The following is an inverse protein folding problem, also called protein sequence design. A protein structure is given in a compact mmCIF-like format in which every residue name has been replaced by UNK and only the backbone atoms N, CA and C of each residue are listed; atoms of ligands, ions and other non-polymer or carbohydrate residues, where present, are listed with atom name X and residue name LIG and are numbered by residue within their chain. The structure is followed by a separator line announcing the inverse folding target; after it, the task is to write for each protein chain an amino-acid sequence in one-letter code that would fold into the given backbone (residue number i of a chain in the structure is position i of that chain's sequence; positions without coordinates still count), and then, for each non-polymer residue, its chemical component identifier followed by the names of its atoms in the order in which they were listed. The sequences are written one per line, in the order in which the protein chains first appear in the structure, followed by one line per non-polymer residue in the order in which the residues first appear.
data_IF_642746183298
#
_entry.id   IF_642746183298
#
_cell.length_a   1.000
_cell.length_b   1.000
_cell.length_c   1.000
_cell.angle_alpha   90.00
_cell.angle_beta   90.00
_cell.angle_gamma   90.00
#
_symmetry.space_group_name_H-M   'P 1'
#
loop_
_entity.id
_entity.type
_entity.pdbx_description
1 polymer ?
#
# COMPACT_ATOMS: atom_id res chain seq x y z
N UNK A 1 -16.79 -7.47 15.60
CA UNK A 1 -17.04 -6.03 16.38
C UNK A 1 -16.54 -5.07 15.94
N UNK A 2 -15.14 -4.47 15.46
CA UNK A 2 -14.66 -3.27 14.51
C UNK A 2 -15.59 -2.82 13.60
N UNK A 3 -15.88 -3.65 12.83
CA UNK A 3 -16.77 -3.74 11.32
C UNK A 3 -18.12 -2.96 11.29
N UNK A 4 -18.82 -3.76 12.53
CA UNK A 4 -19.90 -3.32 13.10
C UNK A 4 -20.16 -1.60 13.20
N UNK A 5 -19.46 -0.92 13.82
CA UNK A 5 -19.23 0.04 13.95
C UNK A 5 -18.74 1.01 13.36
N UNK A 6 -18.64 1.00 12.80
CA UNK A 6 -17.98 1.83 10.98
C UNK A 6 -19.25 2.00 10.25
N UNK A 7 -20.05 1.90 10.08
CA UNK A 7 -21.49 2.47 9.88
C UNK A 7 -22.07 3.21 10.35
N UNK A 8 -22.70 3.61 11.24
CA UNK A 8 -22.79 4.93 11.69
C UNK A 8 -22.15 6.28 11.31
N UNK A 9 -20.95 6.25 10.96
CA UNK A 9 -20.10 7.39 11.18
C UNK A 9 -20.09 8.03 9.80
N UNK A 10 -20.46 7.17 8.90
CA UNK A 10 -20.45 7.62 7.27
C UNK A 10 -21.80 8.26 6.95
N UNK A 11 -22.83 8.53 7.89
CA UNK A 11 -24.01 8.94 8.31
C UNK A 11 -24.06 10.21 8.94
N UNK A 12 -23.30 10.47 9.59
CA UNK A 12 -23.63 11.83 10.49
C UNK A 12 -22.60 13.19 10.36
N UNK A 13 -22.60 14.47 9.78
CA UNK A 13 -22.02 15.46 9.40
C UNK A 13 -21.40 15.68 8.33
N UNK A 14 -22.34 16.24 6.92
CA UNK A 14 -21.83 17.13 6.36
C UNK A 14 -23.11 18.17 6.34
N UNK A 15 -23.96 18.68 7.39
CA UNK A 15 -25.24 20.18 7.35
C UNK A 15 -24.57 21.08 6.58
N UNK A 16 -24.47 21.46 5.56
CA UNK A 16 -23.69 22.42 4.42
C UNK A 16 -24.61 23.59 5.20
N UNK A 17 -23.35 24.13 6.23
CA UNK A 17 -23.37 25.93 6.49
C UNK A 17 -21.96 25.89 7.23
N UNK A 18 -21.63 27.11 6.06
CA UNK A 18 -20.39 27.81 6.33
C UNK A 18 -18.78 27.01 6.53
N UNK A 19 -18.06 26.74 5.82
CA UNK A 19 -16.81 26.88 5.33
C UNK A 19 -16.28 27.79 3.83
N UNK A 20 -15.86 28.85 4.40
CA UNK A 20 -15.02 30.04 3.48
C UNK A 20 -14.17 29.41 2.88
N UNK A 21 -14.01 28.77 2.10
CA UNK A 21 -12.61 28.23 1.60
C UNK A 21 -13.00 28.64 0.27
N UNK A 22 -11.85 29.19 0.01
CA UNK A 22 -10.89 29.93 -1.64
C UNK A 22 -11.48 28.71 -2.46
N UNK A 23 -12.13 29.53 -3.60
CA UNK A 23 -12.92 28.74 -4.82
C UNK A 23 -12.23 27.58 -5.51
N UNK A 24 -10.52 27.31 -5.18
CA UNK A 24 -9.54 25.75 -5.68
C UNK A 24 -10.28 24.86 -4.88
N UNK A 25 -10.23 24.29 -3.91
CA UNK A 25 -10.85 23.25 -3.45
C UNK A 25 -12.15 23.00 -4.14
N UNK A 26 -12.16 22.51 -5.55
CA UNK A 26 -13.25 21.45 -5.61
C UNK A 26 -13.41 20.39 -5.08
N UNK A 27 -14.53 19.68 -4.31
CA UNK A 27 -14.46 18.34 -3.59
C UNK A 27 -13.59 17.37 -4.68
N UNK A 28 -12.85 17.11 -4.25
CA UNK A 28 -11.07 16.16 -4.64
C UNK A 28 -11.63 14.71 -3.60
N UNK A 29 -12.78 13.86 -4.34
CA UNK A 29 -13.54 12.52 -3.44
C UNK A 29 -11.48 11.97 -3.60
N UNK A 30 -11.48 10.88 -2.54
CA UNK A 30 -10.11 10.36 -2.89
C UNK A 30 -10.67 9.15 -3.62
N UNK A 31 -10.55 9.03 -5.09
CA UNK A 31 -10.50 8.19 -6.06
C UNK A 31 -9.41 7.34 -6.21
N UNK A 32 -9.52 5.87 -6.05
CA UNK A 32 -8.25 5.06 -6.56
C UNK A 32 -8.61 4.58 -8.00
N UNK A 33 -7.54 5.74 -8.82
CA UNK A 33 -7.51 5.04 -9.95
C UNK A 33 -6.86 3.72 -10.41
N UNK A 34 -7.64 2.73 -11.10
CA UNK A 34 -6.91 1.31 -11.06
C UNK A 34 -5.39 1.18 -12.06
N UNK A 35 -4.65 0.57 -11.29
CA UNK A 35 -3.07 1.00 -12.25
C UNK A 35 -2.77 -0.72 -12.91
N UNK A 36 -3.92 -1.62 -12.80
CA UNK A 36 -3.74 -2.71 -13.20
C UNK A 36 -2.03 -3.01 -13.15
N UNK A 37 -1.93 -3.03 -12.30
CA UNK A 37 -0.79 -3.93 -11.45
C UNK A 37 -0.48 -5.23 -12.18
N UNK A 38 -1.16 -6.72 -12.51
CA UNK A 38 -0.57 -7.46 -12.68
C UNK A 38 -0.41 -7.73 -14.56
N UNK A 39 -1.42 -7.08 -14.95
CA UNK A 39 -1.42 -6.95 -16.77
C UNK A 39 -0.04 -5.72 -16.95
N UNK A 40 0.05 -4.49 -15.98
CA UNK A 40 1.39 -4.10 -16.52
C UNK A 40 2.40 -4.81 -16.48
N UNK A 41 2.80 -5.94 -15.54
CA UNK A 41 3.75 -6.26 -15.41
C UNK A 41 3.80 -7.79 -15.64
N UNK A 42 3.16 -8.06 -16.37
CA UNK A 42 2.78 -9.39 -17.65
C UNK A 42 3.33 -8.40 -18.59
N UNK A 43 3.02 -6.98 -19.31
CA UNK A 43 3.67 -6.25 -20.48
C UNK A 43 4.62 -6.06 -20.32
N UNK A 44 5.51 -6.32 -18.98
CA UNK A 44 7.17 -5.93 -19.03
C UNK A 44 7.43 -6.97 -19.31
N UNK A 45 6.92 -8.35 -18.42
CA UNK A 45 7.88 -9.55 -18.97
C UNK A 45 7.96 -10.04 -20.20
N UNK A 46 7.17 -10.08 -20.92
CA UNK A 46 6.99 -10.09 -22.62
C UNK A 46 7.57 -9.28 -22.95
N UNK A 47 8.17 -7.84 -23.15
CA UNK A 47 9.17 -7.00 -23.46
C UNK A 47 10.70 -7.46 -23.18
N UNK A 48 10.96 -7.95 -22.02
CA UNK A 48 12.23 -8.16 -21.18
C UNK A 48 12.28 -9.23 -22.54
N UNK A 49 11.31 -10.23 -22.20
CA UNK A 49 11.47 -11.45 -22.85
C UNK A 49 11.82 -11.64 -24.71
N UNK A 50 11.16 -10.18 -24.93
CA UNK A 50 11.27 -10.48 -26.67
C UNK A 50 12.99 -9.15 -26.46
N UNK A 51 13.08 -8.56 -25.39
CA UNK A 51 14.62 -8.22 -25.83
C UNK A 51 15.34 -8.65 -25.35
N UNK A 52 15.02 -9.68 -24.79
CA UNK A 52 16.43 -11.09 -24.37
C UNK A 52 16.82 -11.71 -25.77
N UNK A 53 15.71 -12.20 -26.27
CA UNK A 53 15.83 -12.76 -27.60
C UNK A 53 16.24 -12.34 -28.63
N UNK A 54 16.21 -10.79 -29.23
CA UNK A 54 16.36 -10.13 -29.92
C UNK A 54 17.78 -9.68 -29.74
N UNK A 55 18.39 -9.84 -28.63
CA UNK A 55 19.71 -9.31 -28.25
C UNK A 55 20.87 -10.05 -28.45
N UNK A 56 21.76 -10.08 -29.43
CA UNK A 56 22.90 -10.35 -29.70
C UNK A 56 23.71 -11.30 -28.06
N UNK A 57 24.32 -12.32 -28.37
CA UNK A 57 25.49 -12.51 -27.18
C UNK A 57 26.54 -11.99 -26.88
N UNK A 58 27.14 -11.22 -27.65
CA UNK A 58 27.88 -9.96 -27.20
C UNK A 58 27.70 -8.79 -26.28
N UNK A 59 26.58 -9.09 -26.27
CA UNK A 59 25.80 -7.82 -24.55
C UNK A 59 25.42 -8.33 -24.12
N UNK A 60 26.41 -9.15 -23.10
CA UNK A 60 26.68 -9.81 -21.96
C UNK A 60 26.12 -8.37 -20.87
N UNK A 61 26.84 -7.45 -20.85
CA UNK A 61 25.90 -6.01 -19.53
C UNK A 61 24.85 -5.85 -20.00
N UNK A 62 23.92 -5.87 -20.83
CA UNK A 62 22.34 -5.75 -21.21
C UNK A 62 21.40 -7.19 -20.71
N UNK A 63 22.00 -7.90 -21.69
CA UNK A 63 21.62 -9.66 -21.16
C UNK A 63 21.50 -9.64 -19.73
N UNK A 64 22.78 -8.83 -18.72
CA UNK A 64 22.91 -9.45 -16.92
C UNK A 64 21.50 -8.55 -16.54
N UNK A 65 21.30 -7.25 -17.47
CA UNK A 65 20.71 -6.43 -16.54
C UNK A 65 18.91 -7.04 -17.11
N UNK A 66 18.69 -7.16 -18.22
CA UNK A 66 17.29 -7.80 -18.79
C UNK A 66 16.89 -9.48 -17.59
N UNK A 67 17.94 -10.09 -17.22
CA UNK A 67 17.63 -11.14 -16.50
C UNK A 67 17.32 -10.78 -14.84
N UNK A 68 18.24 -10.04 -14.64
CA UNK A 68 17.54 -9.39 -13.23
C UNK A 68 16.28 -8.85 -12.81
N UNK A 69 16.21 -7.90 -13.77
CA UNK A 69 14.71 -7.00 -14.42
C UNK A 69 13.69 -8.33 -14.22
N UNK A 70 14.22 -8.99 -15.02
CA UNK A 70 12.56 -10.58 -15.29
C UNK A 70 13.14 -11.06 -13.72
N UNK A 71 13.63 -11.49 -12.87
CA UNK A 71 14.02 -11.82 -11.77
C UNK A 71 13.29 -11.27 -10.54
N UNK A 72 13.46 -9.91 -10.58
CA UNK A 72 12.82 -9.19 -10.21
C UNK A 72 11.24 -9.01 -10.17
N UNK A 73 10.69 -8.94 -11.44
CA UNK A 73 9.02 -8.67 -11.87
C UNK A 73 8.62 -10.12 -10.94
N UNK A 74 9.56 -11.48 -11.22
CA UNK A 74 8.90 -13.04 -11.49
C UNK A 74 8.79 -12.74 -9.60
N UNK A 75 9.83 -12.57 -8.69
CA UNK A 75 9.72 -12.01 -7.49
C UNK A 75 8.09 -11.21 -6.92
N UNK A 76 8.08 -10.27 -7.41
CA UNK A 76 6.80 -9.73 -7.28
C UNK A 76 5.57 -10.27 -7.97
N UNK A 77 5.60 -10.72 -9.07
CA UNK A 77 4.40 -11.64 -9.35
C UNK A 77 4.10 -12.82 -8.19
N UNK A 78 5.13 -13.64 -8.06
CA UNK A 78 5.10 -14.18 -6.64
C UNK A 78 4.50 -13.84 -5.60
N UNK A 79 5.06 -12.75 -5.05
CA UNK A 79 4.32 -11.98 -3.98
C UNK A 79 2.70 -11.77 -3.97
N UNK A 80 1.92 -11.14 -5.01
CA UNK A 80 1.05 -10.99 -5.16
C UNK A 80 0.13 -12.35 -5.51
N UNK A 81 0.67 -13.40 -5.73
CA UNK A 81 -0.05 -14.89 -5.81
C UNK A 81 -0.08 -15.27 -4.11
N UNK A 82 1.01 -14.88 -3.78
CA UNK A 82 1.06 -15.48 -2.00
C UNK A 82 0.16 -13.98 -1.48
N UNK A 83 -0.19 -12.70 -1.85
CA UNK A 83 -0.81 -12.35 -0.95
C UNK A 83 -2.32 -12.61 -1.53
N UNK A 84 -2.70 -12.85 -2.70
CA UNK A 84 -3.97 -12.92 -3.00
C UNK A 84 -4.68 -14.22 -2.59
N UNK A 85 -3.71 -15.23 -2.42
CA UNK A 85 -4.12 -16.30 -2.05
C UNK A 85 -4.41 -16.98 -0.75
N UNK A 86 -3.23 -15.92 0.33
CA UNK A 86 -2.98 -16.64 1.87
C UNK A 86 -3.84 -15.06 2.39
N UNK A 87 -3.12 -13.71 2.27
CA UNK A 87 -3.06 -12.53 2.89
C UNK A 87 -4.85 -12.14 2.77
N UNK A 88 -5.46 -12.56 1.38
CA UNK A 88 -6.52 -11.45 1.38
C UNK A 88 -7.71 -12.30 2.22
N UNK A 89 -7.95 -13.76 2.09
CA UNK A 89 -8.64 -14.10 2.80
C UNK A 89 -8.70 -14.24 4.15
N UNK A 90 -7.54 -14.23 4.41
CA UNK A 90 -6.76 -14.11 6.30
C UNK A 90 -7.38 -13.16 6.70
N UNK A 91 -7.53 -11.63 5.80
CA UNK A 91 -7.83 -10.74 6.20
C UNK A 91 -9.55 -10.29 6.31
N UNK A 92 -10.14 -10.95 5.12
CA UNK A 92 -11.28 -10.93 5.32
C UNK A 92 -12.20 -11.48 6.55
N UNK A 93 -11.37 -12.50 7.02
CA UNK A 93 -11.71 -13.50 7.92
C UNK A 93 -11.64 -12.90 9.30
N UNK A 94 -10.71 -12.23 9.22
CA UNK A 94 -10.26 -11.25 10.54
C UNK A 94 -11.09 -10.05 10.25
N UNK A 95 -11.10 -9.29 9.83
CA UNK A 95 -11.85 -8.28 9.78
C UNK A 95 -13.85 -8.46 9.44
N UNK A 96 -14.30 -9.58 9.13
CA UNK A 96 -15.37 -9.87 9.09
C UNK A 96 -15.94 -9.23 7.94
N UNK A 97 -14.89 -8.94 6.36
CA UNK A 97 -15.31 -7.97 5.60
C UNK A 97 -14.80 -8.52 4.08
N UNK A 98 -15.84 -7.98 2.98
CA UNK A 98 -15.04 -8.42 1.80
C UNK A 98 -14.37 -7.21 1.10
N UNK A 99 -13.02 -7.34 1.10
CA UNK A 99 -11.97 -6.93 0.13
C UNK A 99 -12.43 -6.34 -0.96
N UNK A 100 -13.25 -5.46 -1.43
CA UNK A 100 -13.86 -5.39 -2.72
C UNK A 100 -13.49 -4.75 -4.03
N UNK A 101 -11.58 -4.02 -3.89
CA UNK A 101 -10.51 -3.66 -4.65
C UNK A 101 -9.69 -4.31 -4.34
N UNK A 102 -9.58 -5.95 -4.56
CA UNK A 102 -7.86 -6.44 -4.60
C UNK A 102 -6.25 -5.70 -4.69
N UNK A 103 -6.71 -5.35 -6.49
CA UNK A 103 -5.62 -4.56 -6.32
C UNK A 103 -5.37 -3.19 -5.68
N UNK A 104 -6.29 -2.38 -4.61
CA UNK A 104 -5.65 -1.51 -3.41
C UNK A 104 -5.05 -2.46 -2.37
N UNK A 105 -5.37 -3.64 -2.01
CA UNK A 105 -4.54 -3.91 -1.00
C UNK A 105 -3.21 -4.35 -1.40
N UNK A 106 -3.25 -4.95 -2.93
CA UNK A 106 -1.69 -5.20 -3.75
C UNK A 106 -0.76 -4.14 -3.32
N UNK A 107 -1.19 -2.70 -3.73
CA UNK A 107 -0.60 -1.14 -3.26
C UNK A 107 0.11 -1.16 -2.17
N UNK A 108 -1.44 -1.45 -1.21
CA UNK A 108 -0.73 -1.40 0.45
C UNK A 108 0.42 -2.09 0.50
N UNK A 109 0.76 -3.01 0.04
CA UNK A 109 1.93 -4.19 0.41
C UNK A 109 3.41 -3.51 -0.15
N UNK A 110 3.69 -2.67 -1.66
CA UNK A 110 4.25 -1.96 -1.66
C UNK A 110 5.41 -1.65 -0.89
N UNK A 111 6.87 -1.53 -1.00
CA UNK A 111 7.70 -1.08 -0.09
C UNK A 111 8.01 -0.34 -1.38
N UNK A 112 8.58 1.25 -1.00
CA UNK A 112 10.31 1.92 -1.57
C UNK A 112 10.72 1.60 -2.41
N UNK A 113 11.36 0.61 -1.93
CA UNK A 113 12.47 -0.23 -2.62
C UNK A 113 12.41 -1.03 -4.05
N UNK A 114 11.14 -1.28 -4.18
CA UNK A 114 10.69 -1.56 -5.09
C UNK A 114 10.57 -0.28 -6.58
N UNK A 115 10.42 0.54 -6.23
CA UNK A 115 10.59 2.06 -7.17
C UNK A 115 11.63 1.77 -8.09
N UNK A 116 12.60 2.01 -7.73
CA UNK A 116 14.39 1.78 -8.39
C UNK A 116 14.12 0.85 -9.61
N UNK A 117 13.21 -0.42 -9.46
CA UNK A 117 13.10 -1.36 -10.41
C UNK A 117 12.33 -0.92 -11.80
N UNK A 118 11.23 0.11 -11.04
CA UNK A 118 10.41 0.89 -12.47
C UNK A 118 11.00 1.77 -13.18
N UNK A 119 11.92 2.85 -12.44
CA UNK A 119 12.28 3.67 -12.59
C UNK A 119 13.55 3.63 -13.54
N UNK A 120 14.55 2.28 -13.61
CA UNK A 120 15.12 1.39 -14.53
C UNK A 120 14.67 1.04 -15.97
N UNK A 121 13.28 0.60 -15.54
CA UNK A 121 12.55 -0.10 -16.83
C UNK A 121 12.07 1.11 -17.98
N UNK A 122 11.88 2.01 -16.75
CA UNK A 122 11.42 3.11 -17.38
C UNK A 122 12.70 4.06 -18.61
N UNK A 123 13.67 4.19 -17.74
CA UNK A 123 14.96 4.95 -18.46
C UNK A 123 15.08 4.08 -19.89
N UNK A 124 14.87 2.42 -19.54
CA UNK A 124 15.73 1.95 -20.63
C UNK A 124 14.86 1.64 -21.47
N UNK A 125 12.95 2.06 -21.46
CA UNK A 125 11.96 2.03 -22.21
C UNK A 125 12.04 3.83 -23.11
N UNK A 126 13.05 4.71 -22.75
CA UNK A 126 12.95 5.78 -23.40
C UNK A 126 13.57 5.80 -24.54
N UNK A 127 13.01 6.42 -25.41
CA UNK A 127 13.48 5.85 -26.97
C UNK A 127 12.94 5.01 -27.66
N UNK A 128 12.03 4.05 -27.08
CA UNK A 128 11.64 3.03 -27.38
C UNK A 128 9.72 3.16 -27.80
N UNK A 129 9.19 2.31 -27.95
CA UNK A 129 7.62 2.57 -28.45
C UNK A 129 7.30 2.05 -26.63
N UNK A 130 7.10 3.30 -26.03
CA UNK A 130 6.14 2.88 -24.62
C UNK A 130 5.53 2.06 -24.57
N UNK A 131 5.21 0.81 -23.92
CA UNK A 131 4.94 -0.10 -23.57
C UNK A 131 2.95 -0.07 -22.90
N UNK A 132 3.28 1.77 -22.72
CA UNK A 132 1.80 1.79 -21.42
C UNK A 132 1.14 2.90 -22.41
N UNK A 133 0.04 2.79 -22.75
CA UNK A 133 -0.95 3.93 -23.61
C UNK A 133 -1.36 5.32 -23.27
N UNK A 134 -1.63 5.12 -21.77
CA UNK A 134 -1.73 5.83 -20.79
C UNK A 134 -1.01 6.33 -19.31
N UNK A 135 -0.11 7.08 -19.22
CA UNK A 135 0.52 7.13 -17.69
C UNK A 135 1.85 6.69 -17.59
N UNK A 136 2.14 5.72 -18.29
CA UNK A 136 3.33 5.35 -18.79
C UNK A 136 3.78 4.58 -17.57
N UNK A 137 5.11 4.72 -16.81
CA UNK A 137 5.65 3.94 -15.28
C UNK A 137 5.40 4.36 -14.35
N UNK A 138 4.61 5.87 -14.38
CA UNK A 138 4.51 6.50 -13.24
C UNK A 138 3.27 6.07 -12.33
N UNK A 139 2.46 5.12 -12.94
CA UNK A 139 1.51 4.25 -12.10
C UNK A 139 2.24 3.25 -10.98
N UNK A 140 3.44 2.23 -11.59
CA UNK A 140 4.35 1.52 -11.11
C UNK A 140 5.00 2.01 -10.11
N UNK A 141 5.43 3.57 -10.54
CA UNK A 141 6.46 4.04 -9.74
C UNK A 141 6.04 4.85 -8.43
N UNK A 142 4.94 5.01 -8.30
CA UNK A 142 4.09 5.33 -7.58
C UNK A 142 3.04 4.61 -6.52
N UNK A 143 2.94 3.23 -6.77
CA UNK A 143 2.45 2.31 -5.66
C UNK A 143 2.68 2.53 -4.26
N UNK A 144 4.65 2.77 -4.04
CA UNK A 144 4.93 2.97 -3.05
C UNK A 144 5.00 3.73 -2.00
N UNK A 145 4.01 4.98 -3.00
CA UNK A 145 3.86 6.70 -2.19
C UNK A 145 2.00 6.16 -1.64
N UNK A 146 1.16 5.59 -2.36
CA UNK A 146 -0.06 4.90 -2.70
C UNK A 146 0.17 4.39 -1.01
N UNK A 147 0.45 3.58 -0.85
CA UNK A 147 1.45 2.86 0.14
C UNK A 147 1.01 4.04 1.71
N UNK A 148 1.64 4.55 1.67
CA UNK A 148 2.00 5.92 2.44
C UNK A 148 0.66 6.98 2.43
N UNK A 149 -0.01 7.04 1.74
CA UNK A 149 -1.08 7.58 1.35
C UNK A 149 -2.01 6.54 2.26
N UNK A 150 -2.31 5.54 1.77
CA UNK A 150 -3.42 4.36 2.95
C UNK A 150 -2.84 4.68 4.13
N UNK A 151 -1.35 4.62 4.58
CA UNK A 151 -1.31 4.43 6.03
C UNK A 151 -1.42 5.53 6.68
N UNK A 152 -1.64 6.76 5.70
CA UNK A 152 -1.83 8.53 6.73
C UNK A 152 -3.38 8.20 6.71
N UNK A 153 -3.82 7.58 5.83
CA UNK A 153 -5.82 7.81 5.89
C UNK A 153 -5.94 6.76 7.34
N UNK A 154 -5.08 5.41 7.64
CA UNK A 154 -5.02 4.77 7.76
C UNK A 154 -5.00 4.92 9.54
N UNK A 155 -4.01 5.89 10.07
CA UNK A 155 -3.68 6.18 11.29
C UNK A 155 -4.80 7.19 11.72
N UNK A 156 -5.22 7.98 10.77
CA UNK A 156 -6.41 9.01 11.12
C UNK A 156 -7.42 8.04 11.53
N UNK A 157 -8.03 7.25 10.63
CA UNK A 157 -9.13 6.40 10.81
C UNK A 157 -8.57 5.56 12.57
N UNK A 158 -7.39 4.60 12.52
CA UNK A 158 -7.24 4.51 13.76
C UNK A 158 -7.50 5.21 15.05
N UNK A 159 -6.91 6.18 15.01
CA UNK A 159 -6.83 7.66 15.85
C UNK A 159 -8.04 7.90 16.48
N UNK A 160 -9.41 7.89 15.18
CA UNK A 160 -10.31 8.45 15.80
C UNK A 160 -11.22 7.58 16.30
N UNK A 161 -10.86 6.23 15.71
CA UNK A 161 -11.70 4.61 16.04
C UNK A 161 -11.37 4.95 17.65
N UNK A 162 -10.02 4.52 17.78
CA UNK A 162 -9.46 4.51 19.47
C UNK A 162 -10.16 5.75 20.34
N UNK A 163 -10.15 7.00 19.93
CA UNK A 163 -10.59 8.05 20.74
C UNK A 163 -12.31 7.21 21.01
N UNK A 164 -13.04 7.14 19.57
CA UNK A 164 -14.44 7.13 19.72
C UNK A 164 -14.72 5.68 20.81
N UNK A 165 -13.89 5.05 20.97
CA UNK A 165 -14.13 3.55 21.43
C UNK A 165 -13.86 4.13 23.57
N UNK A 166 -12.62 5.11 23.78
CA UNK A 166 -12.28 5.51 24.60
C UNK A 166 -13.47 6.57 25.36
N UNK A 167 -13.65 7.33 24.56
CA UNK A 167 -15.54 8.57 24.82
C UNK A 167 -15.99 7.46 25.77
N UNK A 168 -15.70 7.85 27.29
CA UNK A 168 -16.87 7.63 28.23
C UNK A 168 -17.05 8.51 28.96
N UNK A 169 -17.92 9.24 29.29
CA UNK A 169 -18.84 9.85 29.46
C UNK A 169 -17.77 11.31 29.71
N UNK A 170 -18.68 12.69 29.66
CA UNK A 170 -18.10 13.51 29.73
C UNK A 170 -16.85 14.28 31.42
N UNK A 171 -16.72 12.80 32.10
CA UNK A 171 -15.70 13.61 33.49
C UNK A 171 -14.46 12.98 33.55
N UNK A 172 -14.12 12.29 32.11
CA UNK A 172 -12.97 12.19 31.80
C UNK A 172 -11.77 13.25 31.46
N UNK A 173 -10.84 13.20 32.30
CA UNK A 173 -10.09 14.40 31.64
C UNK A 173 -9.35 14.06 30.01
N UNK A 174 -9.11 14.71 29.64
CA UNK A 174 -8.37 14.98 28.53
C UNK A 174 -6.72 14.57 28.40
N UNK A 175 -5.76 14.49 29.16
CA UNK A 175 -4.95 13.98 29.52
C UNK A 175 -4.87 12.10 29.68
N UNK A 176 -6.01 11.96 30.40
CA UNK A 176 -5.78 10.18 30.72
C UNK A 176 -6.76 9.48 28.83
N UNK A 177 -7.42 10.31 28.01
CA UNK A 177 -7.90 9.93 27.21
C UNK A 177 -6.66 9.70 26.15
N UNK A 178 -5.74 10.70 25.99
CA UNK A 178 -4.36 11.44 25.36
C UNK A 178 -3.68 10.29 25.62
N UNK A 179 -3.42 10.18 26.68
CA UNK A 179 -2.22 8.64 27.06
C UNK A 179 -2.88 7.44 26.95
N UNK A 180 -4.09 7.41 27.35
CA UNK A 180 -4.87 5.68 26.45
C UNK A 180 -5.02 5.39 25.21
N UNK A 181 -4.82 6.97 24.47
CA UNK A 181 -5.10 6.53 22.53
C UNK A 181 -3.72 6.53 22.52
N UNK A 182 -2.66 6.55 23.06
CA UNK A 182 -1.38 6.94 22.47
C UNK A 182 -0.55 5.17 22.63
N UNK A 183 -1.28 5.06 23.70
CA UNK A 183 -1.27 3.32 24.24
C UNK A 183 -1.54 2.24 22.88
N UNK A 184 -2.83 2.94 22.72
CA UNK A 184 -3.17 1.86 21.54
C UNK A 184 -3.29 2.09 20.25
N UNK A 185 -2.62 3.49 19.65
CA UNK A 185 -1.97 3.70 18.69
C UNK A 185 -0.86 3.57 18.17
N UNK A 186 0.10 2.92 19.39
CA UNK A 186 1.61 2.88 19.32
C UNK A 186 2.09 2.15 18.12
N UNK A 187 3.08 2.48 17.92
CA UNK A 187 4.08 1.33 16.78
C UNK A 187 4.28 0.01 17.43
N UNK A 188 4.35 -0.52 18.50
CA UNK A 188 4.42 -1.49 19.29
C UNK A 188 3.01 -2.52 18.91
N UNK A 189 2.21 -1.65 19.67
CA UNK A 189 0.88 -2.30 19.20
C UNK A 189 0.19 -2.45 17.98
N UNK A 190 0.89 -1.95 16.76
CA UNK A 190 0.25 -2.10 15.74
C UNK A 190 1.49 -2.91 15.31
N UNK A 191 2.65 -3.36 15.66
CA UNK A 191 2.83 -4.23 15.08
C UNK A 191 2.80 -6.01 15.33
N UNK A 192 2.37 -5.78 16.94
CA UNK A 192 1.92 -6.98 17.16
C UNK A 192 0.44 -7.42 16.49
N UNK A 193 -0.47 -6.59 16.18
CA UNK A 193 -1.56 -6.60 15.09
C UNK A 193 -1.07 -7.08 13.69
N UNK A 194 0.30 -6.36 13.16
CA UNK A 194 0.55 -6.82 11.88
C UNK A 194 1.27 -8.38 12.52
N UNK A 195 1.35 -8.76 13.19
CA UNK A 195 2.57 -10.39 13.31
C UNK A 195 0.79 -11.04 13.46
N UNK A 196 -0.35 -10.71 13.79
CA UNK A 196 -1.39 -11.89 14.14
C UNK A 196 -1.95 -11.62 12.78
N UNK A 197 -2.40 -10.71 11.90
CA UNK A 197 -2.30 -10.54 10.36
C UNK A 197 -1.39 -11.26 9.41
N UNK A 198 -0.12 -11.26 9.99
CA UNK A 198 0.63 -11.78 8.87
C UNK A 198 1.47 -11.02 7.90
N UNK A 199 0.96 -9.18 8.09
CA UNK A 199 1.49 -8.92 6.73
C UNK A 199 3.26 -8.81 6.42
N UNK A 200 3.89 -8.58 7.59
CA UNK A 200 5.05 -8.45 7.35
C UNK A 200 5.98 -9.07 6.30
N UNK A 201 5.25 -10.74 6.18
CA UNK A 201 6.14 -11.40 5.33
C UNK A 201 5.78 -11.36 3.82
N UNK A 202 4.23 -10.77 4.08
CA UNK A 202 3.64 -10.50 2.25
C UNK A 202 4.03 -9.06 1.85
N UNK A 203 4.96 -8.00 2.64
CA UNK A 203 5.59 -6.81 1.71
C UNK A 203 6.04 -7.27 0.35
N UNK A 204 5.88 -6.23 -1.08
CA UNK A 204 6.84 -6.33 -1.86
C UNK A 204 7.40 -5.64 -2.10
N UNK A 205 8.49 -6.00 -1.80
CA UNK A 205 10.26 -5.13 -1.36
C UNK A 205 11.06 -5.78 -2.07
N UNK A 206 12.75 -5.39 -1.80
CA UNK A 206 13.94 -5.24 -2.20
C UNK A 206 14.60 -5.27 -1.19
N UNK A 207 13.80 -5.01 -0.17
CA UNK A 207 15.06 -4.16 0.83
C UNK A 207 16.29 -5.16 1.45
N UNK A 208 17.31 -4.35 1.93
CA UNK A 208 18.54 -4.98 2.30
C UNK A 208 18.21 -6.29 3.69
N UNK A 209 19.21 -7.31 3.02
CA UNK A 209 19.27 -8.45 4.48
C UNK A 209 18.96 -8.35 5.70
N UNK A 210 19.45 -7.11 6.37
CA UNK A 210 19.42 -6.74 7.81
C UNK A 210 19.03 -6.11 8.30
N UNK A 211 17.11 -5.29 8.12
CA UNK A 211 16.54 -4.19 9.28
C UNK A 211 17.15 -4.27 10.05
N UNK A 212 17.42 -3.09 11.15
CA UNK A 212 17.26 -2.83 12.69
C UNK A 212 15.76 -2.90 13.36
N UNK A 213 15.34 -3.53 13.88
CA UNK A 213 14.34 -3.65 15.10
C UNK A 213 12.96 -2.29 15.04
N UNK A 214 13.82 -1.45 15.12
CA UNK A 214 13.24 0.00 15.40
C UNK A 214 12.19 0.09 13.80
N UNK A 215 12.91 -0.30 12.96
CA UNK A 215 12.86 -0.30 11.54
C UNK A 215 11.25 -1.30 11.39
N UNK A 216 11.87 -2.28 11.52
CA UNK A 216 10.80 -3.67 11.67
C UNK A 216 9.75 -2.67 12.58
N UNK A 217 9.81 -2.42 13.56
CA UNK A 217 8.32 -2.20 14.00
C UNK A 217 7.84 -1.09 13.42
N UNK A 218 8.21 0.10 12.91
CA UNK A 218 7.85 0.93 12.58
C UNK A 218 7.47 0.61 10.53
N UNK A 219 7.74 -0.49 10.27
CA UNK A 219 7.14 -0.58 8.72
C UNK A 219 5.71 -1.91 9.16
N UNK A 220 6.26 -2.68 10.06
CA UNK A 220 4.65 -3.36 10.68
C UNK A 220 3.61 -2.09 11.31
N UNK A 221 3.83 -1.58 11.50
CA UNK A 221 3.03 -0.19 12.68
C UNK A 221 1.81 -0.03 10.70
N UNK A 222 2.91 1.16 10.13
CA UNK A 222 2.49 1.66 8.47
C UNK A 222 1.82 0.34 7.84
N UNK A 223 2.36 -0.94 7.71
CA UNK A 223 1.69 -2.24 7.26
C UNK A 223 -0.14 -1.76 7.68
N UNK A 224 0.04 -2.17 9.33
CA UNK A 224 -1.45 -1.98 9.67
C UNK A 224 -2.37 -1.14 9.38
N UNK A 225 -1.47 0.17 9.47
CA UNK A 225 -2.34 1.50 8.61
C UNK A 225 -2.61 1.27 7.59
N UNK A 226 -1.95 0.82 6.61
CA UNK A 226 -2.18 0.77 4.95
C UNK A 226 -3.35 -0.06 4.93
N UNK A 227 -3.41 -1.24 5.50
CA UNK A 227 -4.74 -2.19 6.01
C UNK A 227 -6.02 -1.13 6.09
N UNK A 228 -5.80 -0.53 7.04
CA UNK A 228 -7.01 0.10 7.76
C UNK A 228 -7.72 1.33 6.53
N UNK A 229 -6.23 2.14 6.13
CA UNK A 229 -6.55 3.09 4.82
C UNK A 229 -7.22 2.52 3.74
N UNK A 230 -7.62 1.35 3.07
CA UNK A 230 -8.06 1.06 2.15
C UNK A 230 -9.59 0.08 2.43
N UNK A 231 -9.93 0.02 3.60
CA UNK A 231 -11.13 -0.90 3.93
C UNK A 231 -12.03 0.85 4.33
#
# INVERSE_FOLDING_TARGET
MFHAMMRPILNLAITREEMNVSPKMRERKIVWKSVQIENRLDTLLQILERTRRQTSDGKTRLLGKVQRWQEQLDEINDKIRYIQKTLTPKLEKELDLKIKNKEILLAAMFQPSTKNLFLELEIQSQGKDNPFDDGGFEALISLSESAKRFALLGDAAISLAAIYHLWKTVRENVGHLTKDKSSIVSNEHLANLCDRWGLYEHRIHFDPETPSRGEIIHDKGTLVEAVYGII
#
